data_IF_483184718181
#
_entry.id   IF_483184718181
#
_cell.length_a   1.000
_cell.length_b   1.000
_cell.length_c   1.000
_cell.angle_alpha   90.00
_cell.angle_beta   90.00
_cell.angle_gamma   90.00
#
_symmetry.space_group_name_H-M   'P 1'
#
loop_
_entity.id
_entity.type
_entity.pdbx_description
1 polymer ?
#
# COMPACT_ATOMS: atom_id res chain seq x y z
N UNK A 1 -2.52 11.06 5.25
CA UNK A 1 -3.12 9.90 6.05
C UNK A 1 -4.61 10.46 5.92
N UNK A 2 -5.43 11.59 6.09
CA UNK A 2 -6.89 11.34 6.13
C UNK A 2 -7.79 10.94 5.22
N UNK A 3 -7.15 10.43 3.76
CA UNK A 3 -7.98 10.36 2.90
C UNK A 3 -8.72 8.53 2.46
N UNK A 4 -7.12 7.99 2.93
CA UNK A 4 -7.55 6.12 2.84
C UNK A 4 -7.95 5.74 3.92
N UNK A 5 -8.27 6.42 4.72
CA UNK A 5 -8.53 6.50 6.29
C UNK A 5 -10.29 6.10 6.50
N UNK A 6 -10.55 7.32 5.44
CA UNK A 6 -12.04 7.24 5.22
C UNK A 6 -12.78 6.56 3.86
N UNK A 7 -11.79 6.36 3.24
CA UNK A 7 -12.37 5.18 2.18
C UNK A 7 -13.08 4.25 2.29
N UNK A 8 -12.08 2.93 3.79
CA UNK A 8 -11.83 2.44 4.50
C UNK A 8 -12.06 2.04 5.60
N UNK A 9 -12.91 3.44 6.39
CA UNK A 9 -13.63 3.76 7.64
C UNK A 9 -14.77 2.66 8.43
N UNK A 10 -15.20 2.35 7.15
CA UNK A 10 -16.64 1.40 7.77
C UNK A 10 -15.83 0.00 8.61
N UNK A 11 -14.76 -0.10 7.75
CA UNK A 11 -14.52 -1.92 7.96
C UNK A 11 -13.80 -1.48 9.07
N UNK A 12 -12.72 -0.57 9.45
CA UNK A 12 -11.79 -0.27 10.48
C UNK A 12 -12.84 0.21 11.58
N UNK A 13 -14.49 0.45 11.47
CA UNK A 13 -15.03 0.24 12.99
C UNK A 13 -15.43 -0.11 13.22
N UNK A 14 -15.64 -1.44 12.82
CA UNK A 14 -15.73 -3.04 13.06
C UNK A 14 -15.02 -3.62 13.52
N UNK A 15 -13.35 -2.85 14.04
CA UNK A 15 -12.60 -3.81 15.28
C UNK A 15 -12.62 -3.04 16.58
N UNK A 16 -13.31 -3.39 17.46
CA UNK A 16 -13.52 -2.92 18.30
C UNK A 16 -12.21 -2.50 19.37
N UNK A 17 -11.47 -3.27 18.97
CA UNK A 17 -9.61 -3.47 19.93
C UNK A 17 -9.66 -2.33 19.27
N UNK A 18 -8.96 -1.37 19.63
CA UNK A 18 -8.38 0.06 19.47
C UNK A 18 -6.82 -0.28 18.64
N UNK A 19 -6.34 -1.34 19.96
CA UNK A 19 -4.37 -1.57 18.77
C UNK A 19 -4.72 -2.54 17.63
N UNK A 20 -5.60 -3.35 17.54
CA UNK A 20 -5.91 -4.01 16.29
C UNK A 20 -6.49 -3.22 15.61
N UNK A 21 -7.32 -2.40 15.64
CA UNK A 21 -7.47 -1.19 14.56
C UNK A 21 -6.63 -0.54 13.99
N UNK A 22 -5.77 -0.20 15.23
CA UNK A 22 -4.50 0.73 14.57
C UNK A 22 -3.56 0.29 13.72
N UNK A 23 -3.51 -1.17 13.92
CA UNK A 23 -2.17 -1.78 12.86
C UNK A 23 -2.86 -2.50 11.66
N UNK A 24 -4.57 -2.36 11.76
CA UNK A 24 -5.08 -2.32 10.66
C UNK A 24 -5.14 -0.99 9.97
N UNK A 25 -5.34 0.03 10.37
CA UNK A 25 -4.83 1.11 9.69
C UNK A 25 -3.15 1.25 9.45
N UNK A 26 -2.16 1.13 9.94
CA UNK A 26 -0.82 1.30 9.57
C UNK A 26 -0.59 0.25 8.28
N UNK A 27 -1.67 -1.29 7.89
CA UNK A 27 -1.37 -1.68 6.90
C UNK A 27 -1.91 -1.18 5.79
N UNK A 28 -3.11 -0.88 5.96
CA UNK A 28 -3.74 -0.10 5.26
C UNK A 28 -2.84 1.24 4.19
N UNK A 29 -2.62 2.05 4.93
CA UNK A 29 -1.88 3.46 4.42
C UNK A 29 -0.73 2.53 4.00
N UNK A 30 0.30 1.39 4.67
CA UNK A 30 1.27 0.81 3.68
C UNK A 30 0.74 0.81 2.16
N UNK A 31 -0.20 -0.16 2.32
CA UNK A 31 -0.74 -0.36 0.98
C UNK A 31 -0.76 0.56 -0.23
N UNK A 32 -1.58 1.73 0.16
CA UNK A 32 -1.64 2.77 -0.32
C UNK A 32 -0.84 4.06 -1.02
N UNK A 33 0.49 3.57 0.17
CA UNK A 33 1.29 4.40 -0.24
C UNK A 33 2.24 3.42 -1.13
N UNK A 34 2.17 2.56 -0.87
CA UNK A 34 3.08 1.42 -2.59
C UNK A 34 2.43 1.80 -3.24
N UNK A 35 1.25 1.98 -3.86
CA UNK A 35 0.38 2.42 -4.55
C UNK A 35 0.88 3.96 -5.42
N UNK A 36 0.85 4.80 -4.81
CA UNK A 36 1.06 6.31 -5.07
C UNK A 36 2.48 6.25 -5.55
N UNK A 37 3.35 5.60 -4.77
CA UNK A 37 4.69 5.42 -5.12
C UNK A 37 4.98 5.25 -6.57
N UNK A 38 4.29 3.96 -6.38
CA UNK A 38 4.33 3.10 -8.28
C UNK A 38 3.55 3.75 -8.86
N UNK A 39 2.43 4.83 -8.89
CA UNK A 39 1.84 5.99 -9.92
C UNK A 39 2.75 7.15 -9.97
N UNK A 40 4.19 6.91 -9.12
CA UNK A 40 4.76 8.29 -9.28
C UNK A 40 5.90 8.06 -10.89
N UNK A 41 5.06 9.69 -11.66
CA UNK A 41 5.80 9.78 -12.60
C UNK A 41 7.32 9.43 -12.78
N UNK A 42 8.08 9.33 -11.96
CA UNK A 42 9.83 9.00 -11.94
C UNK A 42 10.23 7.10 -12.09
N UNK A 43 9.20 6.74 -11.31
CA UNK A 43 8.71 5.01 -11.06
C UNK A 43 8.48 4.82 -12.44
N UNK A 44 7.18 5.08 -13.44
CA UNK A 44 6.72 4.86 -14.31
C UNK A 44 7.49 4.82 -15.63
N UNK A 45 8.42 6.11 -15.28
CA UNK A 45 9.89 6.36 -16.20
C UNK A 45 10.76 5.18 -16.23
N UNK A 46 11.39 4.67 -15.32
CA UNK A 46 12.11 3.98 -14.85
C UNK A 46 11.92 2.41 -15.54
N UNK A 47 10.60 2.33 -15.24
CA UNK A 47 10.14 0.85 -15.87
C UNK A 47 9.71 1.10 -17.20
N UNK A 48 9.37 2.39 -17.47
CA UNK A 48 9.26 2.74 -19.17
C UNK A 48 10.92 2.36 -19.87
N UNK A 49 11.87 2.88 -19.33
CA UNK A 49 13.31 2.63 -19.31
C UNK A 49 13.78 1.09 -19.79
N UNK A 50 13.17 -0.07 -18.92
CA UNK A 50 13.32 -0.95 -18.97
C UNK A 50 14.40 -1.42 -17.61
N UNK A 51 14.72 -0.39 -16.86
CA UNK A 51 15.23 -0.38 -15.57
C UNK A 51 14.59 -1.18 -14.28
N UNK A 52 15.29 -2.56 -13.98
CA UNK A 52 14.43 -3.27 -12.61
C UNK A 52 14.31 -2.13 -11.58
N UNK A 53 13.28 -2.34 -10.81
CA UNK A 53 12.54 -1.59 -10.19
C UNK A 53 11.46 -2.05 -8.97
N UNK A 54 11.14 -2.65 -8.17
CA UNK A 54 10.20 -2.64 -7.36
C UNK A 54 10.17 -1.74 -6.17
N UNK A 55 8.94 -1.89 -5.97
CA UNK A 55 8.65 -1.18 -4.97
C UNK A 55 7.87 -2.19 -4.01
N UNK A 56 8.52 -1.99 -2.69
CA UNK A 56 7.91 -3.17 -1.63
C UNK A 56 7.27 -2.64 -0.41
N UNK A 57 5.89 -2.99 -0.10
CA UNK A 57 5.16 -2.77 1.01
C UNK A 57 5.45 -3.26 2.52
N UNK A 58 6.59 -3.35 3.73
CA UNK A 58 6.70 -3.75 4.53
C UNK A 58 5.81 -2.90 5.81
N UNK A 59 5.75 -3.58 7.01
CA UNK A 59 5.27 -3.20 8.41
C UNK A 59 6.33 -3.41 8.97
N UNK A 60 6.97 -2.35 9.94
CA UNK A 60 7.92 -3.40 11.39
C UNK A 60 6.70 -2.44 12.75
N UNK A 61 6.64 -3.82 13.41
CA UNK A 61 5.76 -3.59 14.55
C UNK A 61 7.46 -3.28 15.93
N UNK A 62 6.98 -2.33 16.41
CA UNK A 62 8.08 -1.84 17.80
C UNK A 62 7.74 -2.93 18.51
N UNK A 63 6.37 -3.40 19.10
CA UNK A 63 5.93 -3.74 20.16
C UNK A 63 6.44 -5.51 20.40
N UNK A 64 6.80 -6.38 18.71
CA UNK A 64 7.35 -7.54 18.60
C UNK A 64 8.66 -7.73 17.81
N UNK A 65 8.97 -6.30 17.42
CA UNK A 65 10.22 -7.02 16.72
C UNK A 65 10.07 -7.16 15.19
N UNK A 66 8.98 -7.50 14.94
CA UNK A 66 9.01 -8.55 13.76
C UNK A 66 8.84 -7.67 12.87
N UNK A 67 9.40 -7.61 11.52
CA UNK A 67 8.80 -7.13 10.02
C UNK A 67 8.36 -8.23 9.60
N UNK A 68 6.88 -7.54 9.05
CA UNK A 68 5.95 -8.17 8.18
C UNK A 68 5.68 -7.53 6.77
N UNK A 69 6.25 -8.76 5.68
CA UNK A 69 5.60 -8.43 4.59
C UNK A 69 3.95 -8.25 4.11
N UNK A 70 3.18 -7.06 3.87
CA UNK A 70 1.89 -7.46 3.66
C UNK A 70 1.62 -7.80 2.18
N UNK A 71 3.16 -8.41 1.14
CA UNK A 71 2.90 -8.95 0.10
C UNK A 71 2.18 -8.32 -0.97
N UNK A 72 2.42 -6.81 -0.49
CA UNK A 72 2.04 -5.60 -2.01
C UNK A 72 3.24 -5.07 -2.49
N UNK A 73 3.76 -5.84 -3.32
CA UNK A 73 5.06 -5.75 -3.96
C UNK A 73 5.20 -5.30 -5.26
N UNK A 74 5.41 -4.04 -6.17
CA UNK A 74 4.98 -3.60 -7.51
C UNK A 74 6.08 -3.62 -8.12
N UNK A 75 6.23 -4.23 -9.10
CA UNK A 75 7.18 -3.94 -9.82
C UNK A 75 7.19 -3.75 -11.79
N UNK A 76 6.51 -3.34 -11.89
CA UNK A 76 5.63 -3.23 -13.11
C UNK A 76 4.57 -2.13 -13.35
N UNK A 77 4.36 -1.07 -14.30
CA UNK A 77 3.28 -0.26 -14.06
C UNK A 77 2.06 -1.26 -14.07
N UNK A 78 0.66 -0.99 -13.05
CA UNK A 78 -0.41 -1.15 -13.09
C UNK A 78 -1.21 -1.41 -14.33
N UNK A 79 -1.60 -2.13 -15.00
CA UNK A 79 -2.38 -2.08 -16.27
C UNK A 79 -3.43 -1.78 -15.84
N UNK A 80 -4.40 -0.75 -15.42
CA UNK A 80 -5.53 -0.12 -15.33
C UNK A 80 -6.37 -1.20 -16.64
N UNK A 81 -7.54 -1.93 -15.43
CA UNK A 81 -8.76 -2.63 -16.43
C UNK A 81 -8.97 -1.34 -17.69
N UNK A 82 -8.66 -2.13 -18.88
CA UNK A 82 -9.36 -1.77 -20.17
C UNK A 82 -10.93 -1.57 -20.00
N UNK A 83 -11.19 -0.49 -19.60
CA UNK A 83 -13.10 -0.10 -19.50
C UNK A 83 -13.27 -0.25 -20.88
N UNK A 84 -13.76 -1.66 -21.45
CA UNK A 84 -14.46 -1.58 -22.59
C UNK A 84 -15.52 -0.81 -22.41
N UNK A 85 -15.98 0.01 -23.96
CA UNK A 85 -16.63 0.77 -23.70
C UNK A 85 -18.68 0.22 -23.98
#
# INVERSE_FOLDING_TARGET
MRRLAHERAGELRLIEDPEMRANRLCECNVVAQVEAVAANPFVRDAWRKGQSLTVHGWVYSIQDGLLRDLEVSVSAPSRAPRRTP
#
